data_IF_434243217363
#
_entry.id   IF_434243217363
#
_cell.length_a   1.000
_cell.length_b   1.000
_cell.length_c   1.000
_cell.angle_alpha   90.00
_cell.angle_beta   90.00
_cell.angle_gamma   90.00
#
_symmetry.space_group_name_H-M   'P 1'
#
loop_
_entity.id
_entity.type
_entity.pdbx_description
1 polymer ?
#
# COMPACT_ATOMS: atom_id res chain seq x y z
N UNK A 1 -22.59 24.46 49.11
CA UNK A 1 -21.71 25.70 47.91
C UNK A 1 -21.34 24.76 46.59
N UNK A 2 -21.88 25.11 45.83
CA UNK A 2 -22.25 24.47 44.85
C UNK A 2 -21.29 25.28 43.52
N UNK A 3 -20.30 24.97 43.07
CA UNK A 3 -19.42 25.46 41.90
C UNK A 3 -20.22 25.28 40.45
N UNK A 4 -21.21 25.06 40.38
CA UNK A 4 -21.76 25.44 38.80
C UNK A 4 -20.99 26.12 38.28
N UNK A 5 -19.55 25.65 37.33
CA UNK A 5 -18.85 26.28 36.47
C UNK A 5 -19.75 26.28 34.92
N UNK A 6 -20.47 27.71 35.05
CA UNK A 6 -20.90 28.25 33.86
C UNK A 6 -19.85 28.11 32.92
N UNK A 7 -19.93 27.18 31.59
CA UNK A 7 -19.30 26.60 30.58
C UNK A 7 -20.06 28.01 30.12
N UNK A 8 -18.88 28.80 29.70
CA UNK A 8 -19.28 30.85 28.68
C UNK A 8 -19.45 29.69 27.34
N UNK A 9 -20.34 30.41 26.86
CA UNK A 9 -20.84 30.17 25.61
C UNK A 9 -19.64 29.75 24.39
N UNK A 10 -18.59 31.01 24.61
CA UNK A 10 -17.48 31.07 24.11
C UNK A 10 -16.55 29.83 24.45
N UNK A 11 -16.62 29.05 25.21
CA UNK A 11 -15.73 28.10 25.67
C UNK A 11 -16.73 26.85 24.41
N UNK A 12 -18.09 26.77 24.04
CA UNK A 12 -18.70 25.74 23.69
C UNK A 12 -17.61 26.17 21.76
N UNK A 13 -17.80 27.46 21.70
CA UNK A 13 -17.85 27.72 20.38
C UNK A 13 -16.22 27.24 20.02
N UNK A 14 -15.28 27.30 20.87
CA UNK A 14 -13.54 27.29 20.84
C UNK A 14 -13.14 25.96 21.24
N UNK A 15 -14.31 24.55 21.54
CA UNK A 15 -14.10 23.33 21.18
C UNK A 15 -14.84 22.82 19.83
N UNK A 16 -15.63 23.68 19.32
CA UNK A 16 -16.51 23.16 18.15
C UNK A 16 -15.42 23.41 16.92
N UNK A 17 -14.72 24.59 17.09
CA UNK A 17 -13.53 25.63 16.27
C UNK A 17 -12.57 24.34 16.15
N UNK A 18 -11.75 23.98 17.47
CA UNK A 18 -10.68 22.96 17.85
C UNK A 18 -10.90 21.36 17.08
N UNK A 19 -12.28 20.83 17.43
CA UNK A 19 -12.46 19.65 16.84
C UNK A 19 -12.73 19.86 15.07
N UNK A 20 -13.26 20.81 14.51
CA UNK A 20 -13.38 21.26 13.03
C UNK A 20 -11.84 21.21 12.28
N UNK A 21 -11.12 21.90 13.14
CA UNK A 21 -9.69 22.22 13.03
C UNK A 21 -8.41 21.01 13.11
N UNK A 22 -8.84 20.09 14.05
CA UNK A 22 -8.14 18.46 13.93
C UNK A 22 -8.59 17.51 13.12
N UNK A 23 -10.00 18.03 12.94
CA UNK A 23 -10.70 16.73 11.61
C UNK A 23 -9.60 17.13 10.34
N UNK A 24 -9.68 18.82 10.56
CA UNK A 24 -9.02 19.34 8.67
C UNK A 24 -7.54 18.62 8.91
N UNK A 25 -6.67 18.77 9.92
CA UNK A 25 -5.26 18.32 9.93
C UNK A 25 -5.28 16.88 9.84
N UNK A 26 -5.72 16.04 10.72
CA UNK A 26 -5.82 14.46 10.20
C UNK A 26 -6.10 14.72 9.00
N UNK A 27 -7.30 15.20 8.39
CA UNK A 27 -7.79 14.94 6.57
C UNK A 27 -6.70 15.18 5.95
N UNK A 28 -6.14 16.45 6.16
CA UNK A 28 -4.78 16.26 5.19
C UNK A 28 -3.82 15.83 5.48
N UNK A 29 -3.08 15.59 6.39
CA UNK A 29 -2.00 14.32 7.15
C UNK A 29 -2.88 12.96 6.29
N UNK A 30 -3.77 12.38 6.35
CA UNK A 30 -3.85 11.39 5.49
C UNK A 30 -3.85 11.49 3.81
N UNK A 31 -4.59 12.64 3.41
CA UNK A 31 -4.48 12.81 2.18
C UNK A 31 -2.79 13.03 1.44
N UNK A 32 -1.95 13.40 2.48
CA UNK A 32 -0.20 13.23 1.98
C UNK A 32 0.13 11.90 1.77
N UNK A 33 -0.15 11.27 3.17
CA UNK A 33 0.26 9.81 3.35
C UNK A 33 -0.34 9.11 2.13
N UNK A 34 -1.54 8.96 1.21
CA UNK A 34 -1.90 8.46 0.33
C UNK A 34 -1.33 8.62 -0.64
N UNK A 35 -1.24 9.82 -1.29
CA UNK A 35 -0.12 10.56 -2.24
C UNK A 35 1.47 10.10 -2.14
N UNK A 36 1.95 9.76 -1.15
CA UNK A 36 3.07 9.40 -0.99
C UNK A 36 3.23 8.15 -1.13
N UNK A 37 2.27 7.40 -1.04
CA UNK A 37 1.97 6.13 -0.62
C UNK A 37 1.91 5.28 -2.23
N UNK A 38 0.92 6.69 -2.89
CA UNK A 38 0.70 6.05 -4.64
C UNK A 38 2.12 6.45 -5.26
N UNK A 39 2.92 7.88 -5.16
CA UNK A 39 3.88 7.80 -6.03
C UNK A 39 5.32 6.54 -5.31
N UNK A 40 5.50 6.01 -4.10
CA UNK A 40 6.31 5.30 -3.65
C UNK A 40 5.70 3.61 -4.38
N UNK A 41 4.72 3.74 -4.41
CA UNK A 41 4.58 2.26 -5.03
C UNK A 41 4.34 1.77 -7.00
N UNK A 42 3.95 3.68 -7.47
CA UNK A 42 4.38 3.65 -9.05
C UNK A 42 6.03 3.60 -9.61
N UNK A 43 6.89 4.39 -8.31
CA UNK A 43 8.42 3.80 -8.41
C UNK A 43 8.52 2.56 -7.76
N UNK A 44 8.45 1.79 -7.19
CA UNK A 44 8.41 0.52 -6.96
C UNK A 44 7.55 -0.99 -8.57
N UNK A 45 6.73 -0.53 -9.07
CA UNK A 45 6.44 -0.82 -9.93
C UNK A 45 7.54 -0.49 -11.23
N UNK A 46 7.97 0.91 -11.21
CA UNK A 46 8.70 1.45 -12.60
C UNK A 46 10.29 0.38 -12.46
N UNK A 47 10.42 0.46 -11.19
CA UNK A 47 11.63 -0.25 -10.59
C UNK A 47 11.54 -2.27 -11.37
N UNK A 48 10.49 -2.10 -10.56
CA UNK A 48 10.33 -3.89 -11.30
C UNK A 48 10.10 -3.80 -12.54
N UNK A 49 9.70 -2.77 -13.59
CA UNK A 49 9.40 -3.34 -15.06
C UNK A 49 10.94 -2.96 -16.03
N UNK A 50 11.51 -1.75 -15.16
CA UNK A 50 13.33 -1.65 -15.55
C UNK A 50 14.18 -3.40 -15.51
N UNK A 51 13.60 -4.37 -14.13
CA UNK A 51 13.94 -5.56 -13.87
C UNK A 51 13.47 -6.65 -14.75
N UNK A 52 12.76 -6.61 -15.25
CA UNK A 52 12.28 -7.22 -16.19
C UNK A 52 12.45 -7.06 -17.53
N UNK A 53 12.67 -6.20 -18.09
CA UNK A 53 13.11 -5.63 -18.95
C UNK A 53 14.54 -5.98 -19.54
N UNK A 54 15.14 -5.78 -18.27
CA UNK A 54 16.31 -5.99 -18.42
C UNK A 54 17.17 -7.46 -18.23
N UNK A 55 16.35 -8.36 -17.34
CA UNK A 55 16.29 -9.75 -17.47
C UNK A 55 15.81 -10.54 -19.07
N UNK A 56 15.06 -9.77 -19.30
CA UNK A 56 14.99 -10.57 -20.66
C UNK A 56 15.95 -9.77 -21.94
N UNK A 57 16.81 -8.85 -21.81
CA UNK A 57 17.14 -8.18 -22.93
C UNK A 57 18.20 -8.69 -23.16
N UNK A 58 19.11 -8.72 -21.83
CA UNK A 58 20.38 -8.68 -20.73
C UNK A 58 20.38 -9.90 -20.28
N UNK A 59 20.09 -11.00 -20.15
CA UNK A 59 19.81 -11.94 -18.94
C UNK A 59 20.11 -11.63 -17.86
N UNK A 60 19.83 -11.04 -17.55
CA UNK A 60 20.24 -10.50 -15.58
C UNK A 60 19.21 -11.30 -14.77
N UNK A 61 20.14 -12.43 -13.85
CA UNK A 61 19.85 -13.32 -12.73
C UNK A 61 20.26 -12.63 -12.14
N UNK A 62 19.90 -13.55 -10.50
CA UNK A 62 19.99 -12.86 -9.35
C UNK A 62 21.29 -11.80 -8.75
N UNK A 63 22.56 -12.22 -9.23
CA UNK A 63 23.51 -11.57 -9.19
C UNK A 63 23.49 -9.79 -9.33
N UNK A 64 22.72 -9.79 -10.39
CA UNK A 64 22.75 -8.29 -10.78
C UNK A 64 21.69 -7.73 -9.82
N UNK A 65 20.96 -8.07 -9.37
CA UNK A 65 19.78 -7.52 -8.54
C UNK A 65 20.64 -7.23 -7.23
N UNK A 66 21.43 -8.60 -7.04
CA UNK A 66 22.33 -8.21 -5.47
C UNK A 66 23.10 -6.77 -5.18
N UNK A 67 23.68 -7.27 -6.70
CA UNK A 67 24.59 -5.54 -6.66
C UNK A 67 23.88 -4.43 -6.91
N UNK A 68 22.68 -3.98 -7.27
CA UNK A 68 21.91 -3.42 -7.57
C UNK A 68 21.68 -2.91 -5.96
N UNK A 69 21.05 -3.58 -5.26
CA UNK A 69 20.47 -3.65 -4.04
C UNK A 69 21.74 -2.75 -3.40
N UNK A 70 23.00 -3.32 -3.43
CA UNK A 70 24.02 -2.68 -2.40
C UNK A 70 24.32 -1.42 -3.26
N UNK A 71 24.27 -1.05 -4.36
CA UNK A 71 24.77 0.07 -4.85
C UNK A 71 23.41 1.10 -4.65
N UNK A 72 22.59 0.80 -4.56
CA UNK A 72 21.20 1.47 -4.38
C UNK A 72 21.19 1.78 -2.67
N UNK A 73 21.75 0.91 -1.97
CA UNK A 73 21.40 1.50 -0.32
C UNK A 73 22.73 2.07 0.26
N UNK A 74 24.04 2.05 -0.77
CA UNK A 74 25.04 3.17 -0.71
C UNK A 74 24.73 4.68 -0.84
N UNK A 75 24.11 4.78 -2.43
CA UNK A 75 23.93 5.73 -2.50
C UNK A 75 22.50 6.66 -1.57
N UNK A 76 21.58 5.53 -1.67
CA UNK A 76 20.35 6.31 -0.52
C UNK A 76 20.25 5.47 0.86
N UNK A 77 21.13 5.69 2.19
CA UNK A 77 21.42 4.88 2.98
C UNK A 77 20.23 5.20 4.15
N UNK A 78 20.15 6.28 3.92
CA UNK A 78 18.16 7.29 4.93
C UNK A 78 17.00 6.48 4.31
N UNK A 79 17.02 6.23 2.76
CA UNK A 79 15.68 5.26 2.31
C UNK A 79 16.04 3.74 2.87
N UNK A 80 14.75 3.19 3.15
CA UNK A 80 14.21 2.46 3.40
C UNK A 80 13.59 1.58 2.31
N UNK A 81 13.76 0.30 1.87
CA UNK A 81 12.89 -0.33 0.88
C UNK A 81 14.08 -0.53 -0.36
N UNK A 82 15.34 -0.87 -0.23
CA UNK A 82 16.33 -1.00 -1.42
C UNK A 82 17.17 -2.10 -1.06
N UNK A 83 16.13 -3.17 -0.39
CA UNK A 83 16.97 -4.42 0.14
C UNK A 83 16.51 -5.51 -1.63
N UNK A 84 17.43 -6.35 -1.16
CA UNK A 84 17.64 -7.53 -2.20
C UNK A 84 16.18 -7.96 -2.40
N UNK A 85 15.35 -8.44 -0.91
CA UNK A 85 14.31 -8.95 -1.02
C UNK A 85 13.20 -7.86 -1.86
N UNK A 86 13.45 -7.01 -1.27
CA UNK A 86 12.37 -5.89 -1.69
C UNK A 86 12.10 -5.39 -3.39
N UNK A 87 13.57 -5.51 -3.95
CA UNK A 87 13.89 -5.23 -5.50
C UNK A 87 13.12 -6.64 -6.26
N UNK A 88 13.58 -8.26 -5.55
CA UNK A 88 12.86 -9.05 -5.78
C UNK A 88 11.10 -8.91 -6.16
N UNK A 89 11.04 -8.59 -4.44
CA UNK A 89 8.96 -8.32 -5.01
C UNK A 89 8.90 -6.90 -5.64
N UNK A 90 9.69 -5.76 -5.61
CA UNK A 90 9.18 -4.63 -6.93
C UNK A 90 9.04 -6.02 -8.51
N UNK A 91 9.50 -6.56 -8.36
CA UNK A 91 10.08 -7.25 -9.76
C UNK A 91 8.21 -7.96 -10.10
N UNK A 92 8.57 -8.77 -8.98
CA UNK A 92 7.28 -9.67 -8.93
C UNK A 92 5.84 -8.64 -9.31
N UNK A 93 5.73 -7.66 -8.54
CA UNK A 93 4.96 -6.95 -8.11
C UNK A 93 4.53 -5.67 -9.93
N UNK A 94 5.44 -5.38 -10.18
CA UNK A 94 5.47 -5.16 -12.31
C UNK A 94 5.16 -6.63 -12.73
N UNK A 95 5.38 -7.30 -12.77
CA UNK A 95 5.17 -8.98 -13.58
C UNK A 95 3.73 -9.21 -13.46
N UNK A 96 3.40 -9.12 -11.92
CA UNK A 96 1.68 -9.18 -11.31
C UNK A 96 0.59 -7.91 -11.93
N UNK A 97 0.99 -6.84 -12.23
CA UNK A 97 0.50 -6.29 -12.53
C UNK A 97 1.40 -5.33 -13.85
N UNK A 98 0.79 -5.70 -15.18
CA UNK A 98 1.82 -5.31 -16.59
C UNK A 98 0.86 -3.99 -16.74
N UNK A 99 -0.36 -3.57 -16.40
CA UNK A 99 -1.42 -2.18 -16.23
C UNK A 99 -1.12 -1.19 -15.30
N UNK A 100 -0.42 -0.34 -15.99
CA UNK A 100 -0.19 0.90 -14.99
C UNK A 100 -1.14 1.87 -14.30
N UNK A 101 -2.66 1.51 -14.86
CA UNK A 101 -3.81 1.22 -14.62
C UNK A 101 -4.49 1.03 -13.67
N UNK A 102 -3.83 -0.18 -13.41
CA UNK A 102 -4.34 -1.23 -12.17
C UNK A 102 -3.56 -0.39 -11.08
N UNK A 103 -2.17 -0.28 -11.10
CA UNK A 103 -1.33 0.28 -10.38
C UNK A 103 -2.04 1.40 -9.35
N UNK A 104 -2.44 2.59 -10.35
CA UNK A 104 -2.72 4.02 -9.58
C UNK A 104 -4.00 3.71 -9.32
N UNK A 105 -4.92 2.50 -9.50
CA UNK A 105 -6.50 3.15 -8.72
C UNK A 105 -6.86 1.96 -8.31
N UNK A 106 -6.21 0.86 -7.96
CA UNK A 106 -6.02 -0.41 -6.74
C UNK A 106 -4.77 -0.70 -6.50
N UNK A 107 -3.72 -1.49 -6.89
CA UNK A 107 -3.28 -2.17 -5.78
C UNK A 107 -1.98 -0.63 -5.51
N UNK A 108 -1.89 0.20 -5.89
CA UNK A 108 -0.97 1.61 -5.39
C UNK A 108 -1.94 2.44 -4.41
N UNK A 109 -3.10 2.13 -4.28
CA UNK A 109 -3.83 2.99 -3.21
C UNK A 109 -3.46 1.72 -1.80
N UNK A 110 -3.18 0.65 -1.74
CA UNK A 110 -3.17 0.02 -0.64
C UNK A 110 -1.49 0.07 0.26
N UNK A 111 -0.94 0.27 1.53
CA UNK A 111 0.46 -0.16 1.17
C UNK A 111 0.92 -1.29 1.24
N UNK A 112 2.30 -1.01 0.52
CA UNK A 112 3.28 -1.90 0.40
C UNK A 112 3.20 -3.30 0.61
N UNK A 113 3.34 -3.06 1.90
CA UNK A 113 3.02 -4.83 2.83
C UNK A 113 2.07 -5.17 2.76
N UNK A 114 0.47 -4.78 2.27
CA UNK A 114 -0.40 -5.81 2.01
C UNK A 114 -0.52 -6.37 0.33
N UNK A 115 0.58 -5.40 -0.21
CA UNK A 115 1.06 -6.05 -2.10
C UNK A 115 1.63 -7.07 -1.61
N UNK A 116 2.58 -6.91 -0.88
CA UNK A 116 3.57 -8.37 -0.74
C UNK A 116 2.76 -9.60 0.11
N UNK A 117 2.08 -8.92 0.79
CA UNK A 117 1.05 -9.92 1.03
C UNK A 117 0.24 -10.59 0.37
N UNK A 118 -0.24 -10.35 -0.36
CA UNK A 118 -1.24 -10.63 -2.12
C UNK A 118 -0.39 -11.32 -2.83
N UNK A 119 0.94 -11.08 -3.25
CA UNK A 119 1.61 -11.43 -3.72
C UNK A 119 2.46 -13.05 -3.23
N UNK A 120 2.34 -12.88 -2.56
CA UNK A 120 2.63 -14.25 -1.75
C UNK A 120 1.85 -15.32 -1.15
N UNK A 121 0.51 -14.87 -0.89
CA UNK A 121 -0.82 -16.16 -1.18
C UNK A 121 -1.58 -15.75 -1.39
N UNK A 122 -1.68 -15.13 -2.83
CA UNK A 122 -2.63 -15.18 -3.71
C UNK A 122 -2.13 -15.57 -4.93
N UNK A 123 -2.69 -16.12 -5.71
CA UNK A 123 -1.72 -16.92 -7.03
C UNK A 123 -2.16 -16.20 -8.40
N UNK A 124 -3.89 -16.40 -8.16
CA UNK A 124 -5.05 -15.90 -9.05
C UNK A 124 -5.49 -14.79 -8.89
N UNK A 125 -4.54 -14.10 -10.25
CA UNK A 125 -4.75 -12.44 -10.63
C UNK A 125 -6.20 -11.71 -10.51
N UNK A 126 -7.33 -12.37 -10.58
CA UNK A 126 -8.51 -11.80 -10.23
C UNK A 126 -8.92 -12.38 -8.75
N UNK A 127 -8.80 -12.81 -8.00
CA UNK A 127 -8.79 -13.20 -6.89
C UNK A 127 -7.66 -11.93 -5.79
N UNK A 128 -6.39 -11.64 -6.51
CA UNK A 128 -5.70 -10.42 -6.17
C UNK A 128 -6.05 -9.75 -6.07
N UNK A 129 -6.67 -8.94 -7.23
CA UNK A 129 -7.59 -8.28 -7.27
C UNK A 129 -8.77 -7.06 -6.21
N UNK A 130 -9.29 -8.49 -6.46
CA UNK A 130 -10.65 -8.56 -5.60
C UNK A 130 -10.28 -7.94 -4.13
N UNK A 131 -9.39 -8.63 -3.76
CA UNK A 131 -8.60 -8.79 -2.20
C UNK A 131 -8.31 -7.39 -2.36
N UNK A 132 -7.31 -7.07 -3.02
CA UNK A 132 -6.99 -5.03 -3.03
C UNK A 132 -8.07 -4.45 -3.03
N UNK A 133 -8.95 -4.83 -3.71
CA UNK A 133 -10.42 -3.76 -3.60
C UNK A 133 -10.87 -4.03 -2.21
N UNK A 134 -11.11 -4.86 -1.50
CA UNK A 134 -11.59 -4.85 -0.46
C UNK A 134 -10.72 -3.87 1.08
N UNK A 135 -9.31 -4.66 0.82
CA UNK A 135 -8.71 -3.54 1.77
C UNK A 135 -9.23 -2.14 1.40
N UNK A 136 -9.41 -1.27 0.04
CA UNK A 136 -9.70 -0.57 -0.16
C UNK A 136 -11.14 0.13 0.38
N UNK A 137 -12.11 -0.75 0.52
CA UNK A 137 -13.22 -0.90 0.89
C UNK A 137 -13.54 -0.70 1.95
N UNK A 138 -12.92 -1.86 2.45
CA UNK A 138 -13.15 -2.15 4.00
C UNK A 138 -12.05 -1.84 5.02
N UNK A 139 -11.50 -0.94 4.74
CA UNK A 139 -10.32 -0.67 5.32
C UNK A 139 -9.43 -1.22 6.23
N UNK A 140 -9.00 -2.98 5.75
CA UNK A 140 -8.59 -3.74 6.58
C UNK A 140 -7.03 -3.43 6.33
N UNK A 141 -6.30 -3.67 7.75
CA UNK A 141 -5.23 -3.51 7.81
C UNK A 141 -4.45 -4.96 7.68
N UNK A 142 -3.15 -5.15 7.55
CA UNK A 142 -2.46 -6.11 7.00
C UNK A 142 -2.73 -7.69 7.13
N UNK A 143 -2.99 -7.75 8.94
CA UNK A 143 -2.87 -8.95 9.37
C UNK A 143 -4.38 -8.90 9.04
N UNK A 144 -5.73 -8.34 9.32
CA UNK A 144 -6.93 -8.32 9.12
C UNK A 144 -7.05 -8.94 7.37
N UNK A 145 -6.40 -8.44 6.05
CA UNK A 145 -6.36 -9.20 4.69
C UNK A 145 -5.93 -10.55 4.84
N UNK A 146 -4.56 -10.97 5.78
CA UNK A 146 -3.90 -12.44 5.77
C UNK A 146 -5.20 -13.20 6.24
N UNK A 147 -5.91 -13.01 7.17
CA UNK A 147 -7.22 -13.66 7.81
C UNK A 147 -8.45 -13.82 6.68
N UNK A 148 -8.62 -12.82 6.41
CA UNK A 148 -9.73 -12.62 4.92
C UNK A 148 -9.21 -14.05 3.94
N UNK A 149 -7.78 -13.98 3.37
CA UNK A 149 -7.22 -14.28 2.35
C UNK A 149 -7.28 -16.36 2.83
N UNK A 150 -6.74 -16.50 3.94
CA UNK A 150 -6.44 -17.41 4.98
C UNK A 150 -7.96 -18.20 5.47
N UNK A 151 -9.08 -17.52 5.58
CA UNK A 151 -10.64 -17.75 5.26
C UNK A 151 -11.27 -18.36 4.07
N UNK A 152 -10.75 -17.54 2.90
CA UNK A 152 -11.05 -18.12 1.82
C UNK A 152 -12.42 -17.15 1.29
N UNK A 153 -12.31 -15.81 1.93
CA UNK A 153 -13.30 -14.90 1.52
C UNK A 153 -13.78 -15.05 0.47
N UNK A 154 -12.73 -14.92 -0.84
CA UNK A 154 -13.10 -14.76 -1.93
C UNK A 154 -14.14 -15.42 -2.31
N UNK A 155 -13.83 -16.97 -1.85
CA UNK A 155 -14.51 -18.03 -2.75
C UNK A 155 -15.97 -18.38 -1.52
N UNK A 156 -15.91 -17.82 -0.55
CA UNK A 156 -17.43 -17.69 0.68
C UNK A 156 -18.23 -16.54 0.13
N UNK A 157 -17.93 -15.44 -0.91
CA UNK A 157 -18.59 -14.64 -1.68
C UNK A 157 -18.60 -14.96 -2.60
N UNK A 158 -17.57 -15.31 -3.44
CA UNK A 158 -18.13 -15.39 -4.92
C UNK A 158 -18.20 -16.67 -5.25
N UNK A 159 -18.96 -17.35 -4.64
CA UNK A 159 -19.76 -19.01 -4.66
C UNK A 159 -21.01 -18.47 -5.12
N UNK A 160 -21.86 -17.19 -4.88
CA UNK A 160 -22.94 -16.97 -5.51
C UNK A 160 -23.23 -16.87 -6.96
N UNK A 161 -22.04 -16.81 -7.90
CA UNK A 161 -22.49 -16.00 -9.47
C UNK A 161 -21.44 -16.67 -10.17
N UNK A 162 -22.57 -18.05 -10.21
CA UNK A 162 -22.99 -19.13 -11.36
C UNK A 162 -23.95 -17.85 -12.06
#
# INVERSE_FOLDING_TARGET
MSDTSSLRPEDDKYVSFLTDLKARIRGAQLRAALSVNQELLLLYWNIGRDLLARQQQEGWGSKIITRLAKDLKQEFPEIKGFSRSNLFYMRSFADAYPDEQIVQRCVGLIPWRHNIALLDKVKDPQERLWYAAKVIEEGWNRDILVLQIETNLYQRQGGAIT
#
